data_IF_432043528501
#
_entry.id   IF_432043528501
#
_cell.length_a   1.000
_cell.length_b   1.000
_cell.length_c   1.000
_cell.angle_alpha   90.00
_cell.angle_beta   90.00
_cell.angle_gamma   90.00
#
_symmetry.space_group_name_H-M   'P 1'
#
loop_
_entity.id
_entity.type
_entity.pdbx_description
1 polymer ?
#
# COMPACT_ATOMS: atom_id res chain seq x y z
N UNK A 1 -22.89 -42.61 11.30
CA UNK A 1 -22.80 -41.45 11.88
C UNK A 1 -21.95 -40.10 11.58
N UNK A 2 -22.12 -39.33 10.14
CA UNK A 2 -20.99 -38.00 9.49
C UNK A 2 -21.64 -36.60 9.98
N UNK A 3 -20.15 -36.59 11.12
CA UNK A 3 -19.66 -35.37 11.99
C UNK A 3 -20.00 -34.29 10.57
N UNK A 4 -20.47 -33.68 10.26
CA UNK A 4 -20.59 -32.52 9.37
C UNK A 4 -19.75 -31.10 10.43
N UNK A 5 -18.41 -31.24 10.13
CA UNK A 5 -17.78 -30.08 10.89
C UNK A 5 -18.17 -28.59 9.67
N UNK A 6 -19.28 -27.98 10.29
CA UNK A 6 -19.65 -26.21 9.81
C UNK A 6 -18.07 -25.49 10.08
N UNK A 7 -17.27 -25.43 9.00
CA UNK A 7 -16.31 -24.12 8.42
C UNK A 7 -17.19 -22.46 9.16
N UNK A 8 -17.11 -22.22 10.30
CA UNK A 8 -17.43 -20.93 10.22
C UNK A 8 -16.18 -19.98 10.07
N UNK A 9 -16.16 -19.26 8.96
CA UNK A 9 -15.54 -18.58 8.43
C UNK A 9 -15.43 -16.93 9.48
N UNK A 10 -14.57 -17.08 10.04
CA UNK A 10 -13.67 -16.17 11.28
C UNK A 10 -13.66 -14.95 10.40
N UNK A 11 -15.04 -13.73 10.34
CA UNK A 11 -14.74 -12.52 9.87
C UNK A 11 -13.59 -11.77 10.41
N UNK A 12 -12.18 -11.26 10.17
CA UNK A 12 -11.19 -10.92 10.31
C UNK A 12 -11.93 -8.77 10.17
N UNK A 13 -12.00 -8.25 11.44
CA UNK A 13 -12.49 -6.85 11.41
C UNK A 13 -10.83 -6.70 10.99
N UNK A 14 -11.00 -5.81 9.51
CA UNK A 14 -9.69 -5.41 9.50
C UNK A 14 -9.86 -3.45 9.74
N UNK A 15 -9.44 -2.70 10.57
CA UNK A 15 -9.35 -1.31 10.80
C UNK A 15 -8.16 -0.55 9.80
N UNK A 16 -8.91 0.12 9.04
CA UNK A 16 -8.65 0.67 8.11
C UNK A 16 -8.21 2.44 8.52
N UNK A 17 -7.21 3.52 8.55
CA UNK A 17 -7.20 4.20 8.82
C UNK A 17 -6.48 5.16 7.20
N UNK A 18 -7.55 6.10 7.26
CA UNK A 18 -7.28 6.65 5.67
C UNK A 18 -5.89 8.02 5.94
N UNK A 19 -5.39 8.06 5.12
CA UNK A 19 -4.57 9.47 4.86
C UNK A 19 -4.82 10.12 3.62
N UNK A 20 -4.44 11.65 3.89
CA UNK A 20 -5.27 12.35 2.52
C UNK A 20 -3.38 12.47 1.69
N UNK A 21 -2.37 12.09 2.51
CA UNK A 21 -0.92 12.52 1.18
C UNK A 21 -0.29 11.18 1.45
N UNK A 22 0.37 11.05 0.55
CA UNK A 22 1.55 9.91 0.76
C UNK A 22 2.33 10.08 1.40
N UNK A 23 2.99 11.01 1.48
CA UNK A 23 3.94 11.49 2.63
C UNK A 23 4.37 11.15 3.55
N UNK A 24 2.79 11.79 4.47
CA UNK A 24 2.58 10.81 5.98
C UNK A 24 2.32 10.03 6.17
N UNK A 25 1.91 9.00 4.97
CA UNK A 25 2.00 7.45 4.96
C UNK A 25 3.04 7.27 5.10
N UNK A 26 4.35 7.56 4.11
CA UNK A 26 5.62 6.83 3.95
C UNK A 26 6.30 7.17 5.42
N UNK A 27 5.84 7.79 6.38
CA UNK A 27 6.22 7.99 7.43
C UNK A 27 6.08 7.12 8.03
N UNK A 28 4.33 6.15 8.05
CA UNK A 28 4.18 5.43 9.26
C UNK A 28 4.30 3.99 8.82
N UNK A 29 4.35 3.78 7.19
CA UNK A 29 4.29 2.38 6.77
C UNK A 29 5.71 1.50 6.73
N UNK A 30 5.81 0.27 7.12
CA UNK A 30 6.48 -0.39 6.36
C UNK A 30 6.42 -1.41 5.07
N UNK A 31 5.30 -1.30 5.33
CA UNK A 31 5.06 -2.34 3.71
C UNK A 31 3.79 -1.00 2.83
N UNK A 32 4.27 -0.72 1.87
CA UNK A 32 3.36 -0.03 1.04
C UNK A 32 3.57 -0.36 -0.33
N UNK A 33 1.73 -0.91 -0.68
CA UNK A 33 1.15 -1.45 -1.55
C UNK A 33 0.81 -0.42 -2.47
N UNK A 34 0.98 -0.45 -3.65
CA UNK A 34 0.47 0.29 -4.87
C UNK A 34 -0.51 -0.52 -5.39
N UNK A 35 -1.30 0.13 -5.49
CA UNK A 35 -2.75 -0.51 -6.47
C UNK A 35 -4.10 -0.08 -6.95
N UNK A 36 -3.40 1.69 -6.68
CA UNK A 36 -4.06 2.23 -7.72
C UNK A 36 -4.33 2.06 -9.32
N UNK A 37 -5.76 2.38 -9.58
CA UNK A 37 -5.49 2.72 -11.15
C UNK A 37 -4.67 3.63 -11.70
N UNK A 38 -3.87 4.03 -12.71
CA UNK A 38 -3.41 5.37 -12.92
C UNK A 38 -4.52 6.00 -13.94
N UNK A 39 -4.38 7.31 -12.98
CA UNK A 39 -4.87 8.73 -13.53
C UNK A 39 -3.81 10.16 -13.88
N UNK A 40 -3.67 10.70 -14.96
CA UNK A 40 -2.73 11.68 -15.13
C UNK A 40 -2.25 12.57 -14.08
N UNK A 41 -3.40 12.42 -12.78
CA UNK A 41 -2.73 13.25 -11.79
C UNK A 41 -1.65 12.06 -10.81
N UNK A 42 -1.36 11.23 -11.23
CA UNK A 42 -1.01 10.32 -10.11
C UNK A 42 0.51 10.04 -10.62
N UNK A 43 0.78 10.03 -11.98
CA UNK A 43 2.36 9.95 -12.19
C UNK A 43 3.42 10.82 -11.42
N UNK A 44 3.97 9.90 -11.16
CA UNK A 44 4.83 10.62 -10.09
C UNK A 44 4.35 10.69 -8.49
N UNK A 45 3.33 10.65 -8.52
CA UNK A 45 2.48 10.57 -7.12
C UNK A 45 3.59 9.96 -5.58
N UNK A 46 4.80 8.74 -6.09
CA UNK A 46 5.56 8.84 -5.43
C UNK A 46 7.00 8.96 -6.27
N UNK A 47 7.38 10.00 -5.18
CA UNK A 47 8.52 10.58 -6.04
C UNK A 47 10.00 10.77 -4.89
N UNK A 48 11.03 11.17 -5.12
CA UNK A 48 12.03 11.27 -4.46
C UNK A 48 11.83 11.56 -2.99
N UNK A 49 11.17 12.62 -2.34
CA UNK A 49 10.47 13.14 -1.50
C UNK A 49 9.68 12.16 -0.64
N UNK A 50 8.87 11.17 -1.43
CA UNK A 50 8.34 10.48 -0.55
C UNK A 50 9.10 8.67 -0.40
N UNK A 51 9.91 8.79 -1.37
CA UNK A 51 11.03 7.69 -1.12
C UNK A 51 12.03 7.77 0.14
N UNK A 52 12.52 9.16 0.72
CA UNK A 52 13.24 9.70 1.32
C UNK A 52 12.82 9.25 2.68
N UNK A 53 11.28 9.89 2.70
CA UNK A 53 10.34 9.69 3.83
C UNK A 53 10.21 8.41 4.39
N UNK A 54 10.14 7.15 3.59
CA UNK A 54 10.50 5.46 3.96
C UNK A 54 11.04 5.61 4.88
N UNK A 55 10.48 4.53 6.18
CA UNK A 55 11.69 4.04 7.56
C UNK A 55 12.28 3.56 6.57
N UNK A 56 13.59 3.57 7.44
CA UNK A 56 14.45 2.25 6.73
C UNK A 56 14.07 0.90 7.74
N UNK A 57 14.02 0.28 6.14
CA UNK A 57 13.89 -1.11 5.92
C UNK A 57 12.43 -1.41 5.38
N UNK A 58 11.74 -0.06 4.84
CA UNK A 58 10.53 -0.54 4.42
C UNK A 58 10.55 -0.75 2.97
N UNK A 59 9.46 -1.77 2.36
CA UNK A 59 9.02 -2.10 1.43
C UNK A 59 8.16 -1.62 0.55
N UNK A 60 8.66 -0.90 -0.92
CA UNK A 60 7.77 -0.43 -1.84
C UNK A 60 7.28 -2.05 -2.78
N UNK A 61 5.57 -2.16 -2.70
CA UNK A 61 5.58 -2.98 -3.71
C UNK A 61 4.30 -2.28 -4.54
N UNK A 62 4.77 -2.43 -5.69
CA UNK A 62 4.22 -1.91 -7.07
C UNK A 62 3.15 -2.65 -7.88
N UNK A 63 2.37 -2.80 -7.70
CA UNK A 63 1.16 -3.77 -8.76
C UNK A 63 0.43 -3.24 -9.53
N UNK A 64 0.63 -1.79 -9.57
CA UNK A 64 -0.03 -0.96 -10.43
C UNK A 64 0.21 -0.51 -11.41
N UNK A 65 0.70 0.32 -11.46
CA UNK A 65 1.78 1.02 -13.06
C UNK A 65 2.74 1.95 -12.73
N UNK A 66 3.58 1.80 -13.20
CA UNK A 66 5.56 2.06 -13.47
C UNK A 66 5.43 3.42 -12.75
N UNK A 67 4.29 4.02 -13.89
CA UNK A 67 4.89 5.18 -13.88
C UNK A 67 4.37 6.08 -12.10
N UNK A 68 3.81 5.68 -11.45
CA UNK A 68 2.66 6.09 -10.24
C UNK A 68 4.33 6.20 -9.17
N UNK A 69 5.30 5.19 -9.55
CA UNK A 69 6.69 5.43 -8.53
C UNK A 69 7.80 5.90 -9.73
N UNK A 70 8.14 7.25 -9.68
CA UNK A 70 9.32 7.94 -9.73
C UNK A 70 10.93 6.97 -9.76
N UNK A 71 11.38 6.49 -11.18
CA UNK A 71 13.00 5.92 -10.70
C UNK A 71 13.90 7.04 -10.18
N UNK A 72 14.20 6.77 -9.39
CA UNK A 72 15.81 7.45 -8.85
C UNK A 72 16.51 7.83 -9.67
N UNK A 73 16.77 8.66 -9.85
CA UNK A 73 18.17 9.10 -10.74
C UNK A 73 19.66 8.79 -10.32
#
# INVERSE_FOLDING_TARGET
MHLRKTHQRKKILIECTTQTNCLDLSLTLIIWTVCCQRNLTQDGLINSTTLQAIKSKAVLINVGRGNVVVKPN
#
